data_IF_367655496802
#
_entry.id   IF_367655496802
#
_cell.length_a   1.000
_cell.length_b   1.000
_cell.length_c   1.000
_cell.angle_alpha   90.00
_cell.angle_beta   90.00
_cell.angle_gamma   90.00
#
_symmetry.space_group_name_H-M   'P 1'
#
loop_
_entity.id
_entity.type
_entity.pdbx_description
1 polymer ?
#
# COMPACT_ATOMS: atom_id res chain seq x y z
N UNK A 1 32.62 -0.65 -10.05
CA UNK A 1 31.02 -1.20 -11.01
C UNK A 1 29.97 0.18 -10.28
N UNK A 2 29.15 0.34 -11.76
CA UNK A 2 28.11 1.42 -10.85
C UNK A 2 27.12 0.65 -10.72
N UNK A 3 26.37 0.55 -9.85
CA UNK A 3 24.84 0.22 -8.95
C UNK A 3 24.04 0.79 -9.72
N UNK A 4 23.06 -0.07 -9.91
CA UNK A 4 22.17 0.33 -10.44
C UNK A 4 20.80 0.71 -9.86
N UNK A 5 20.59 2.15 -9.45
CA UNK A 5 20.16 3.00 -8.53
C UNK A 5 18.47 2.41 -8.57
N UNK A 6 18.06 2.74 -9.74
CA UNK A 6 16.07 2.55 -10.06
C UNK A 6 16.16 1.54 -11.35
N UNK A 7 15.48 0.44 -11.04
CA UNK A 7 14.97 -0.94 -11.87
C UNK A 7 13.65 -0.90 -12.21
N UNK A 8 13.31 -1.24 -13.82
CA UNK A 8 12.39 -1.02 -13.98
C UNK A 8 11.28 -2.27 -13.67
N UNK A 9 10.58 -2.89 -13.44
CA UNK A 9 9.59 -4.28 -12.87
C UNK A 9 8.36 -4.44 -14.16
N UNK A 10 8.32 -6.02 -13.59
CA UNK A 10 6.60 -6.10 -14.45
C UNK A 10 5.49 -5.88 -12.86
N UNK A 11 5.00 -5.16 -13.29
CA UNK A 11 3.69 -4.34 -12.12
C UNK A 11 2.95 -5.74 -11.70
N UNK A 12 2.35 -6.21 -10.92
CA UNK A 12 1.03 -6.66 -10.61
C UNK A 12 -0.04 -5.64 -10.26
N UNK A 13 -1.31 -5.60 -11.19
CA UNK A 13 -1.65 -4.25 -10.88
C UNK A 13 -3.13 -4.52 -11.80
N UNK A 14 -4.25 -3.51 -10.79
CA UNK A 14 -5.53 -3.97 -11.14
C UNK A 14 -5.37 -3.82 -12.56
N UNK A 15 -7.03 -4.54 -13.20
CA UNK A 15 -6.94 -3.87 -14.68
C UNK A 15 -7.90 -2.57 -14.67
N UNK A 16 -7.54 -1.28 -15.32
CA UNK A 16 -8.65 -0.28 -15.57
C UNK A 16 -9.80 -0.30 -15.13
N UNK A 17 -11.02 -0.92 -15.41
CA UNK A 17 -11.67 -1.72 -15.68
C UNK A 17 -12.64 -1.50 -13.81
N UNK A 18 -11.63 -2.48 -13.20
CA UNK A 18 -11.86 -2.76 -12.00
C UNK A 18 -10.85 -2.03 -10.99
N UNK A 19 -9.78 -0.94 -11.25
CA UNK A 19 -8.84 -0.30 -10.43
C UNK A 19 -9.45 0.75 -9.07
N UNK A 20 -10.50 1.29 -9.48
CA UNK A 20 -11.26 2.17 -8.54
C UNK A 20 -11.75 0.86 -7.41
N UNK A 21 -12.33 0.03 -7.46
CA UNK A 21 -12.87 -1.32 -6.80
C UNK A 21 -11.55 -1.80 -5.96
N UNK A 22 -10.59 -2.24 -6.28
CA UNK A 22 -9.23 -2.76 -5.81
C UNK A 22 -9.11 -1.61 -5.09
N UNK A 23 -8.36 -0.07 -5.43
CA UNK A 23 -8.33 0.57 -4.67
C UNK A 23 -8.85 0.55 -2.98
N UNK A 24 -7.75 0.85 -2.23
CA UNK A 24 -8.33 0.69 -0.57
C UNK A 24 -7.73 2.13 -0.12
N UNK A 25 -8.02 2.50 1.19
CA UNK A 25 -7.06 3.22 1.89
C UNK A 25 -6.19 2.57 2.46
N UNK A 26 -5.06 3.40 3.40
CA UNK A 26 -3.98 2.50 4.19
C UNK A 26 -4.49 1.88 4.85
N UNK A 27 -3.85 0.49 5.27
CA UNK A 27 -4.54 -0.64 6.40
C UNK A 27 -4.16 0.18 7.63
N UNK A 28 -3.40 0.97 7.91
CA UNK A 28 -2.81 1.34 8.93
C UNK A 28 -3.88 2.65 9.51
N UNK A 29 -4.16 3.33 8.74
CA UNK A 29 -5.42 4.68 9.05
C UNK A 29 -6.83 3.86 9.77
N UNK A 30 -7.17 2.38 9.25
CA UNK A 30 -8.77 2.23 9.84
C UNK A 30 -8.14 1.15 11.32
N UNK A 31 -9.19 1.02 11.62
CA UNK A 31 -9.43 -0.30 12.91
C UNK A 31 -10.01 -0.93 12.15
N UNK A 32 -10.01 -2.66 12.80
CA UNK A 32 -11.20 -3.91 12.21
C UNK A 32 -12.83 -3.21 11.72
N UNK A 33 -13.30 -2.60 12.79
CA UNK A 33 -14.57 -2.20 12.73
C UNK A 33 -14.98 -1.37 11.18
N UNK A 34 -14.09 -0.18 11.49
CA UNK A 34 -14.26 0.53 10.24
C UNK A 34 -13.59 -0.38 9.02
N UNK A 35 -13.08 -1.31 9.11
CA UNK A 35 -12.57 -1.85 7.92
C UNK A 35 -13.22 -2.67 7.15
N UNK A 36 -14.27 -3.17 8.20
CA UNK A 36 -15.37 -4.25 7.88
C UNK A 36 -16.50 -3.54 7.02
N UNK A 37 -16.82 -2.03 7.85
CA UNK A 37 -17.43 -1.48 7.21
C UNK A 37 -17.27 -0.76 6.00
N UNK A 38 -16.09 -0.70 5.07
CA UNK A 38 -15.28 -0.14 4.40
C UNK A 38 -15.30 -1.05 3.15
N UNK A 39 -15.22 -2.38 3.46
CA UNK A 39 -15.34 -3.36 2.76
C UNK A 39 -16.79 -3.71 2.26
N UNK A 40 -17.18 -3.68 3.08
CA UNK A 40 -19.37 -3.88 2.78
C UNK A 40 -19.88 -3.64 0.99
N UNK A 41 -20.17 -4.97 0.83
CA UNK A 41 -20.76 -4.91 -0.73
C UNK A 41 -19.22 -4.71 -2.06
N UNK A 42 -18.13 -4.52 -1.07
CA UNK A 42 -16.72 -3.99 -2.00
C UNK A 42 -15.60 -5.05 -1.92
N UNK A 43 -16.81 -6.27 -3.20
CA UNK A 43 -15.24 -7.55 -2.86
C UNK A 43 -14.20 -7.49 -3.90
N UNK A 44 -14.07 -6.72 -4.72
CA UNK A 44 -12.86 -6.43 -4.89
C UNK A 44 -11.52 -5.71 -3.97
N UNK A 45 -12.37 -5.15 -2.70
CA UNK A 45 -11.63 -4.05 -2.27
C UNK A 45 -10.22 -4.77 -1.97
N UNK A 46 -8.97 -4.08 -2.12
CA UNK A 46 -7.65 -4.81 -1.71
C UNK A 46 -7.42 -4.26 -0.06
N UNK A 47 -8.31 -3.99 0.80
CA UNK A 47 -8.19 -3.75 2.15
C UNK A 47 -8.40 -5.35 2.94
N UNK A 48 -9.59 -6.48 2.33
CA UNK A 48 -9.21 -7.41 1.86
C UNK A 48 -7.72 -8.35 2.01
N UNK A 49 -7.23 -7.68 1.05
CA UNK A 49 -6.18 -8.45 1.23
C UNK A 49 -4.71 -7.92 2.65
N UNK A 50 -4.80 -6.40 2.92
CA UNK A 50 -4.30 -5.92 3.72
C UNK A 50 -4.68 -5.84 4.88
N UNK A 51 -5.83 -6.04 5.03
CA UNK A 51 -6.51 -6.29 6.39
C UNK A 51 -7.07 -7.75 6.79
N UNK A 52 -6.69 -9.16 6.54
CA UNK A 52 -7.84 -10.25 5.95
C UNK A 52 -7.99 -10.54 7.18
N UNK A 53 -7.76 -10.31 8.26
CA UNK A 53 -8.71 -10.81 9.67
C UNK A 53 -10.24 -10.46 9.44
N UNK A 54 -10.25 -9.56 8.77
CA UNK A 54 -11.64 -8.39 9.23
C UNK A 54 -12.75 -9.50 8.15
N UNK A 55 -12.41 -10.73 7.28
CA UNK A 55 -12.73 -11.73 6.71
C UNK A 55 -13.03 -13.21 7.19
N UNK A 56 -12.05 -12.86 8.70
CA UNK A 56 -12.18 -14.13 9.32
C UNK A 56 -13.64 -13.97 10.82
N UNK A 57 -13.53 -14.68 11.80
CA UNK A 57 -14.24 -14.34 12.82
C UNK A 57 -13.13 -13.52 13.89
N UNK A 58 -14.27 -12.77 14.88
CA UNK A 58 -13.37 -11.49 15.38
C UNK A 58 -12.93 -11.91 16.54
N UNK A 59 -12.68 -13.43 16.64
CA UNK A 59 -11.93 -13.90 18.00
C UNK A 59 -10.68 -14.18 17.55
N UNK A 60 -10.22 -14.25 16.07
CA UNK A 60 -9.05 -14.61 15.43
C UNK A 60 -8.05 -13.53 15.91
N UNK A 61 -7.07 -13.92 16.44
CA UNK A 61 -5.45 -12.82 16.43
C UNK A 61 -5.23 -12.47 15.29
N UNK A 62 -5.53 -11.22 14.80
CA UNK A 62 -4.92 -10.32 13.81
C UNK A 62 -3.61 -10.73 13.17
N UNK A 63 -2.51 -11.07 13.98
CA UNK A 63 -1.54 -11.43 13.74
C UNK A 63 -1.22 -13.31 13.22
N UNK A 64 -1.76 -13.75 13.54
CA UNK A 64 -2.15 -15.41 13.41
C UNK A 64 -1.47 -15.94 12.04
N UNK A 65 -0.97 -17.12 11.71
CA UNK A 65 -0.72 -17.54 10.91
C UNK A 65 -1.89 -17.73 9.71
N UNK A 66 -3.41 -17.64 10.38
CA UNK A 66 -4.58 -17.81 9.75
C UNK A 66 -4.86 -16.69 9.05
N UNK A 67 -4.56 -15.91 9.71
CA UNK A 67 -4.36 -14.67 8.68
C UNK A 67 -3.90 -14.13 7.60
N UNK A 68 -2.33 -14.80 7.70
CA UNK A 68 -1.58 -14.70 6.51
C UNK A 68 -2.08 -15.43 5.07
N UNK A 69 -2.87 -16.45 5.78
CA UNK A 69 -3.02 -17.93 4.97
C UNK A 69 -4.24 -17.10 3.75
N UNK A 70 -5.18 -16.13 4.84
CA UNK A 70 -6.07 -15.72 4.40
C UNK A 70 -5.65 -14.55 3.45
N UNK A 71 -4.88 -13.82 3.84
CA UNK A 71 -4.29 -12.87 2.95
C UNK A 71 -4.00 -13.27 1.46
N UNK A 72 -3.07 -14.12 1.73
CA UNK A 72 -2.66 -14.45 0.35
C UNK A 72 -3.72 -15.47 0.09
N UNK A 73 -4.66 -16.01 0.30
CA UNK A 73 -6.18 -16.71 -0.95
C UNK A 73 -6.65 -15.63 -0.66
N UNK A 74 -6.94 -14.43 -0.33
CA UNK A 74 -7.71 -13.33 -1.12
C UNK A 74 -6.89 -12.73 -2.52
N UNK A 75 -5.42 -12.48 -2.35
CA UNK A 75 -4.84 -11.87 -3.00
C UNK A 75 -4.92 -13.15 -4.59
N UNK A 76 -4.42 -14.12 -4.12
CA UNK A 76 -4.22 -15.30 -5.65
C UNK A 76 -6.15 -15.12 -5.94
N UNK A 77 -7.17 -14.92 -5.38
CA UNK A 77 -8.13 -14.64 -5.88
C UNK A 77 -8.45 -13.38 -6.76
N UNK A 78 -8.20 -12.45 -6.48
CA UNK A 78 -7.72 -11.39 -7.60
C UNK A 78 -7.21 -11.88 -8.32
N UNK A 79 -6.13 -12.29 -8.65
CA UNK A 79 -5.16 -12.77 -9.64
C UNK A 79 -6.03 -13.50 -10.48
N UNK A 80 -6.42 -14.50 -9.67
CA UNK A 80 -7.18 -16.32 -10.80
C UNK A 80 -8.56 -15.52 -11.27
N UNK A 81 -9.41 -14.48 -11.05
CA UNK A 81 -10.13 -13.96 -11.79
C UNK A 81 -9.92 -12.91 -12.69
N UNK A 82 -8.76 -12.66 -12.44
CA UNK A 82 -7.99 -11.74 -13.49
C UNK A 82 -8.46 -10.54 -13.44
N UNK A 83 -8.36 -10.19 -11.87
CA UNK A 83 -8.79 -8.36 -11.79
C UNK A 83 -7.71 -7.91 -11.75
N UNK A 84 -6.69 -8.41 -11.19
CA UNK A 84 -5.03 -8.13 -11.08
C UNK A 84 -4.32 -8.85 -12.10
N UNK A 85 -3.64 -8.08 -13.40
CA UNK A 85 -2.68 -8.12 -14.09
C UNK A 85 -1.11 -7.80 -14.04
N UNK A 86 -0.32 -8.96 -14.42
CA UNK A 86 1.18 -8.98 -14.44
C UNK A 86 1.41 -7.92 -15.81
N UNK A 87 2.35 -6.86 -15.90
CA UNK A 87 2.75 -6.71 -17.07
C UNK A 87 3.61 -7.31 -17.62
N UNK A 88 3.84 -7.75 -18.94
CA UNK A 88 4.45 -8.57 -19.94
C UNK A 88 5.94 -8.19 -19.98
N UNK A 89 6.21 -7.04 -19.96
CA UNK A 89 7.74 -6.08 -19.77
C UNK A 89 7.58 -5.17 -18.62
N UNK A 90 9.21 -5.29 -18.26
CA UNK A 90 9.62 -4.33 -16.99
C UNK A 90 9.27 -2.86 -17.83
N UNK A 91 8.70 -1.49 -16.68
CA UNK A 91 8.75 -0.63 -17.07
C UNK A 91 9.06 0.41 -15.77
N UNK A 92 8.59 1.63 -15.77
CA UNK A 92 8.88 2.66 -14.56
C UNK A 92 7.22 2.81 -15.20
N UNK A 93 6.90 3.19 -14.04
CA UNK A 93 5.41 3.60 -13.53
C UNK A 93 5.67 5.19 -13.18
N UNK A 94 4.62 5.91 -13.98
CA UNK A 94 4.19 7.35 -12.87
C UNK A 94 3.39 7.69 -12.16
N UNK A 95 2.94 8.05 -10.58
CA UNK A 95 2.18 7.94 -10.45
C UNK A 95 1.52 10.11 -10.18
N UNK A 96 0.14 10.07 -10.08
CA UNK A 96 -0.21 11.20 -9.80
C UNK A 96 -0.52 11.35 -8.55
N UNK A 97 -1.04 12.38 -7.66
CA UNK A 97 -1.44 12.48 -6.39
C UNK A 97 -1.95 13.68 -6.58
N UNK A 98 -3.56 13.69 -6.46
CA UNK A 98 -4.06 15.50 -6.45
C UNK A 98 -4.61 15.81 -5.25
N UNK A 99 -3.96 16.35 -4.38
CA UNK A 99 -4.72 17.03 -3.43
C UNK A 99 -5.06 18.37 -3.57
N UNK A 100 -6.25 19.04 -2.87
CA UNK A 100 -6.69 20.19 -2.94
C UNK A 100 -6.26 21.17 -4.50
N UNK A 101 -6.19 20.73 -5.82
CA UNK A 101 -6.41 21.08 -6.22
C UNK A 101 -4.59 21.46 -6.86
N UNK A 102 -3.74 20.32 -6.19
CA UNK A 102 -2.13 20.32 -6.54
C UNK A 102 -2.04 18.63 -6.64
N UNK A 103 -1.15 19.02 -7.95
CA UNK A 103 -1.08 17.38 -8.77
C UNK A 103 0.91 17.32 -8.24
N UNK A 104 0.89 16.22 -7.46
CA UNK A 104 2.35 15.78 -7.35
C UNK A 104 2.65 14.45 -8.17
N UNK A 105 4.07 14.45 -9.09
CA UNK A 105 3.96 12.99 -9.60
C UNK A 105 5.00 12.65 -8.98
N UNK A 106 5.36 11.32 -8.87
CA UNK A 106 6.53 10.03 -8.90
C UNK A 106 6.60 9.20 -9.69
N UNK A 107 7.82 8.66 -9.65
CA UNK A 107 8.36 7.59 -10.89
C UNK A 107 7.68 6.51 -9.44
N UNK A 108 7.37 5.39 -9.95
CA UNK A 108 7.45 4.09 -9.51
C UNK A 108 8.26 2.72 -9.98
N UNK A 109 9.14 2.17 -9.59
CA UNK A 109 10.13 1.01 -9.91
C UNK A 109 10.72 0.90 -8.62
N UNK A 110 11.64 -0.20 -8.91
CA UNK A 110 12.29 -1.01 -7.74
C UNK A 110 14.03 -0.06 -7.71
N UNK A 111 14.30 -0.40 -6.41
CA UNK A 111 15.40 0.58 -5.97
C UNK A 111 16.59 -0.44 -5.10
N UNK A 112 17.90 -0.01 -5.56
CA UNK A 112 18.89 -0.64 -4.84
C UNK A 112 18.87 -0.54 -3.36
N UNK A 113 18.57 -1.15 -2.48
CA UNK A 113 18.47 -1.46 -1.06
C UNK A 113 20.53 -0.62 -0.47
N UNK A 114 21.05 -1.08 -1.13
CA UNK A 114 22.28 -0.51 -1.01
C UNK A 114 22.77 0.71 -0.78
N UNK A 115 22.15 1.22 -2.21
CA UNK A 115 21.70 2.92 -2.52
C UNK A 115 20.80 3.77 -1.23
N UNK A 116 20.13 2.81 -1.02
CA UNK A 116 18.98 3.27 -0.06
C UNK A 116 19.98 3.41 1.54
N UNK A 117 20.78 1.95 2.09
CA UNK A 117 21.52 2.53 3.23
C UNK A 117 22.71 3.06 3.10
N UNK A 118 23.65 3.66 2.07
CA UNK A 118 24.90 4.38 1.84
C UNK A 118 24.32 6.01 1.64
N UNK A 119 23.10 6.18 1.90
CA UNK A 119 22.43 7.72 1.51
C UNK A 119 22.09 8.05 0.62
N UNK A 120 22.56 7.46 -1.01
CA UNK A 120 22.64 7.47 -1.92
C UNK A 120 21.36 8.44 -2.66
N UNK A 121 20.29 7.41 -1.89
CA UNK A 121 19.08 7.70 -2.32
C UNK A 121 18.65 8.58 -1.23
N UNK A 122 18.24 9.83 -1.49
CA UNK A 122 17.36 11.08 -0.53
C UNK A 122 16.61 10.17 0.51
N UNK A 123 15.93 10.24 2.08
CA UNK A 123 15.29 9.33 2.88
C UNK A 123 14.15 11.30 3.15
N UNK A 124 13.01 10.44 2.88
CA UNK A 124 11.97 11.14 2.95
C UNK A 124 11.09 11.48 4.38
N UNK A 125 10.98 9.84 4.60
CA UNK A 125 10.43 9.53 5.90
C UNK A 125 11.69 9.65 6.90
N UNK A 126 11.61 10.12 8.03
CA UNK A 126 12.11 10.01 9.60
C UNK A 126 12.50 8.58 9.62
N UNK A 127 13.83 8.17 10.27
CA UNK A 127 13.72 6.83 9.90
C UNK A 127 12.49 5.50 11.20
N UNK A 128 12.00 4.40 10.49
CA UNK A 128 11.33 3.76 11.16
C UNK A 128 12.07 3.48 12.75
N UNK A 129 13.16 3.91 13.15
CA UNK A 129 13.80 3.98 14.40
C UNK A 129 12.96 5.05 15.30
N UNK A 130 12.94 6.16 14.47
CA UNK A 130 12.48 7.13 15.45
C UNK A 130 10.61 6.77 15.36
N UNK A 131 10.16 6.16 15.07
CA UNK A 131 8.69 5.73 15.28
C UNK A 131 8.39 4.55 16.57
N UNK A 132 9.23 3.39 16.51
CA UNK A 132 8.93 2.84 17.51
C UNK A 132 9.40 3.56 19.32
N UNK A 133 9.99 4.85 18.90
CA UNK A 133 10.14 5.77 20.74
C UNK A 133 9.26 6.72 20.94
N UNK A 134 7.37 6.25 20.29
CA UNK A 134 6.36 7.03 20.32
C UNK A 134 5.37 6.50 21.10
N UNK A 135 5.37 5.89 22.39
CA UNK A 135 4.32 5.29 23.29
C UNK A 135 2.67 5.94 22.47
N UNK A 136 2.18 4.62 22.06
CA UNK A 136 0.52 5.18 21.55
C UNK A 136 -0.12 6.11 21.33
N UNK A 137 -0.07 7.01 20.98
CA UNK A 137 -1.44 8.47 21.25
C UNK A 137 -2.33 7.98 20.32
N UNK A 138 -3.42 8.08 21.41
CA UNK A 138 -4.72 7.52 20.84
C UNK A 138 -4.99 9.20 20.42
N UNK A 139 -5.18 8.91 19.10
CA UNK A 139 -5.63 10.23 18.58
C UNK A 139 -7.39 10.21 18.70
N UNK A 140 -7.98 11.58 19.34
CA UNK A 140 -9.47 11.67 19.34
C UNK A 140 -9.85 11.81 17.83
N UNK A 141 -11.52 11.48 17.14
CA UNK A 141 -11.94 11.28 15.89
C UNK A 141 -11.88 12.61 15.41
N UNK A 142 -10.87 12.29 14.26
CA UNK A 142 -11.46 13.72 13.00
C UNK A 142 -11.62 13.25 11.94
N UNK A 143 -13.25 13.15 11.44
CA UNK A 143 -13.87 13.05 10.42
C UNK A 143 -13.32 13.87 9.11
N UNK A 144 -12.31 13.33 8.50
CA UNK A 144 -12.22 13.84 7.07
C UNK A 144 -10.74 14.43 6.92
N UNK A 145 -9.74 13.31 7.49
CA UNK A 145 -8.55 13.11 6.35
C UNK A 145 -8.04 11.54 6.01
N UNK A 146 -7.96 11.71 4.92
CA UNK A 146 -7.93 10.44 4.08
C UNK A 146 -6.23 10.85 4.07
N UNK A 147 -5.34 10.24 5.55
CA UNK A 147 -3.78 10.13 4.95
C UNK A 147 -3.38 9.35 4.00
N UNK A 148 -3.53 9.13 2.72
CA UNK A 148 -2.83 8.21 2.09
C UNK A 148 -0.95 8.19 2.43
N UNK A 149 -0.81 6.99 3.40
CA UNK A 149 1.09 7.03 3.53
C UNK A 149 1.25 6.27 2.55
N UNK A 150 1.70 6.50 1.34
CA UNK A 150 2.82 5.99 0.13
C UNK A 150 3.81 6.35 0.24
N UNK A 151 5.18 5.73 0.49
CA UNK A 151 6.44 6.50 0.22
C UNK A 151 6.45 6.96 -1.16
N UNK A 152 6.19 7.72 -1.73
CA UNK A 152 6.65 8.03 -2.92
C UNK A 152 8.46 8.89 -2.65
N UNK A 153 8.82 9.01 -3.16
CA UNK A 153 10.72 10.13 -3.51
C UNK A 153 9.71 11.54 -4.09
N UNK A 154 9.53 12.53 -2.85
CA UNK A 154 9.15 13.63 -3.27
C UNK A 154 10.25 14.43 -3.82
N UNK A 155 9.95 15.07 -4.68
CA UNK A 155 11.12 15.83 -5.16
C UNK A 155 10.23 17.51 -5.05
N UNK A 156 10.35 18.01 -4.19
CA UNK A 156 9.69 19.28 -3.95
C UNK A 156 10.51 20.25 -4.96
N UNK A 157 9.40 21.61 -5.91
CA UNK A 157 9.54 22.66 -6.24
C UNK A 157 9.09 23.14 -5.45
#
# INVERSE_FOLDING_TARGET
MSSTIVKAFAALRPKPEVASQVASVPYDVVNREESKALVEGKPLSFLRVGRSEITLDDSVDPYSQEVYEKAKSNLEALIADGHLVTEAEPALYLYKLTWKGRSQYGVVGAYSVEAYRSGRIKKHEKDPESERRRPHQSHPNNPGSNRTGFSGAQTHR
#
